data_IF_348804500695
#
_entry.id   IF_348804500695
#
_cell.length_a   1.000
_cell.length_b   1.000
_cell.length_c   1.000
_cell.angle_alpha   90.00
_cell.angle_beta   90.00
_cell.angle_gamma   90.00
#
_symmetry.space_group_name_H-M   'P 1'
#
loop_
_entity.id
_entity.type
_entity.pdbx_description
1 polymer ?
#
# COMPACT_ATOMS: atom_id res chain seq x y z
N UNK A 1 34.06 17.01 6.34
CA UNK A 1 33.56 15.78 7.35
C UNK A 1 32.71 14.92 7.19
N UNK A 2 33.46 13.85 6.97
CA UNK A 2 33.04 12.71 5.90
C UNK A 2 32.31 11.47 7.20
N UNK A 3 30.88 11.32 6.56
CA UNK A 3 30.31 10.72 7.67
C UNK A 3 30.48 9.11 6.94
N UNK A 4 30.68 8.67 8.36
CA UNK A 4 31.11 7.08 8.43
C UNK A 4 29.61 6.04 7.56
N UNK A 5 30.33 4.77 7.05
CA UNK A 5 29.58 3.74 7.13
C UNK A 5 28.28 3.46 7.20
N UNK A 6 27.22 4.42 6.10
CA UNK A 6 26.12 3.93 5.47
C UNK A 6 25.57 2.83 5.34
N UNK A 7 26.58 1.98 4.73
CA UNK A 7 26.87 1.21 4.03
C UNK A 7 26.10 -0.54 4.38
N UNK A 8 25.87 -0.77 5.22
CA UNK A 8 25.68 -3.02 6.04
C UNK A 8 24.03 -2.11 5.95
N UNK A 9 22.82 -1.80 5.84
CA UNK A 9 21.66 -2.28 5.68
C UNK A 9 21.01 -1.78 4.16
N UNK A 10 21.41 -0.93 3.38
CA UNK A 10 21.62 -0.45 2.17
C UNK A 10 21.46 -1.93 1.00
N UNK A 11 23.03 -3.06 1.47
CA UNK A 11 22.65 -3.78 0.77
C UNK A 11 21.78 -4.77 0.09
N UNK A 12 21.44 -5.04 1.93
CA UNK A 12 20.27 -6.25 1.69
C UNK A 12 18.59 -6.06 2.10
N UNK A 13 18.46 -4.47 1.86
CA UNK A 13 16.99 -4.33 1.09
C UNK A 13 16.48 -4.64 -0.11
N UNK A 14 17.43 -4.46 -0.61
CA UNK A 14 17.45 -4.12 -2.82
C UNK A 14 17.09 -5.64 -2.90
N UNK A 15 18.33 -6.65 -2.11
CA UNK A 15 17.81 -8.04 -2.39
C UNK A 15 16.94 -8.66 -1.61
N UNK A 16 16.56 -8.31 -0.17
CA UNK A 16 15.12 -8.98 0.00
C UNK A 16 13.45 -8.22 -0.99
N UNK A 17 13.67 -6.96 -1.55
CA UNK A 17 12.86 -6.68 -2.72
C UNK A 17 12.97 -7.51 -3.75
N UNK A 18 13.93 -7.84 -4.43
CA UNK A 18 14.14 -8.57 -5.32
C UNK A 18 13.81 -9.79 -5.38
N UNK A 19 13.84 -10.91 -4.40
CA UNK A 19 13.98 -12.22 -4.08
C UNK A 19 12.12 -12.10 -3.73
N UNK A 20 11.25 -10.86 -3.38
CA UNK A 20 9.70 -10.79 -2.84
C UNK A 20 9.47 -10.76 -4.25
N UNK A 21 9.66 -10.08 -5.12
CA UNK A 21 9.46 -10.29 -6.57
C UNK A 21 9.56 -10.62 -7.47
N UNK A 22 10.68 -12.06 -7.42
CA UNK A 22 11.27 -13.08 -7.95
C UNK A 22 9.80 -14.47 -7.45
N UNK A 23 9.84 -14.15 -6.15
CA UNK A 23 8.71 -15.43 -5.58
C UNK A 23 7.55 -14.77 -5.86
N UNK A 24 7.10 -13.68 -5.53
CA UNK A 24 5.67 -13.05 -6.29
C UNK A 24 5.48 -13.75 -7.88
N UNK A 25 6.43 -13.34 -8.98
CA UNK A 25 6.28 -13.32 -10.14
C UNK A 25 6.25 -15.46 -10.11
N UNK A 26 6.98 -15.95 -9.50
CA UNK A 26 6.67 -17.21 -9.89
C UNK A 26 5.41 -17.81 -9.71
N UNK A 27 5.06 -17.39 -8.68
CA UNK A 27 3.51 -17.53 -8.09
C UNK A 27 2.33 -16.82 -8.35
N UNK A 28 2.80 -16.15 -9.96
CA UNK A 28 1.85 -15.22 -10.60
C UNK A 28 1.03 -16.21 -11.05
N UNK A 29 0.04 -15.85 -11.53
CA UNK A 29 -1.46 -16.87 -12.06
C UNK A 29 -1.59 -17.80 -11.34
N UNK A 30 -1.19 -18.52 -10.40
CA UNK A 30 -1.73 -19.52 -9.33
C UNK A 30 -2.86 -19.67 -8.98
N UNK A 31 -3.83 -20.50 -9.26
CA UNK A 31 -5.19 -20.68 -8.57
C UNK A 31 -5.72 -21.84 -7.79
N UNK A 32 -6.10 -21.74 -6.53
CA UNK A 32 -6.43 -20.17 -5.81
C UNK A 32 -5.51 -19.62 -5.91
N UNK A 33 -5.43 -18.13 -5.76
CA UNK A 33 -4.49 -17.29 -5.74
C UNK A 33 -3.73 -17.41 -4.05
N UNK A 34 -2.56 -17.53 -3.80
CA UNK A 34 -2.12 -18.01 -2.65
C UNK A 34 -2.18 -16.64 -2.03
N UNK A 35 -2.20 -16.43 -0.72
CA UNK A 35 -2.51 -15.39 0.44
C UNK A 35 -0.80 -14.50 0.63
N UNK A 36 0.33 -15.89 0.33
CA UNK A 36 1.37 -15.49 0.46
C UNK A 36 1.62 -14.34 -1.05
N UNK A 37 1.42 -14.70 -1.94
CA UNK A 37 1.23 -13.75 -3.30
C UNK A 37 0.76 -12.77 -3.02
N UNK A 38 -0.25 -12.40 -2.43
CA UNK A 38 -0.74 -10.92 -2.36
C UNK A 38 0.33 -10.01 -1.19
N UNK A 39 0.30 -10.72 -0.04
CA UNK A 39 1.25 -10.03 0.96
C UNK A 39 2.71 -9.93 0.63
N UNK A 40 3.18 -10.31 -0.41
CA UNK A 40 4.79 -9.98 -1.02
C UNK A 40 4.36 -8.81 -2.12
N UNK A 41 2.90 -9.05 -2.71
CA UNK A 41 2.91 -7.36 -3.35
C UNK A 41 2.59 -6.42 -2.87
N UNK A 42 2.00 -6.58 -1.67
CA UNK A 42 1.78 -5.42 -0.68
C UNK A 42 3.37 -4.84 0.23
N UNK A 43 3.97 -5.92 0.20
CA UNK A 43 5.19 -5.78 0.79
C UNK A 43 6.07 -4.62 -0.13
N UNK A 44 6.13 -5.27 -1.43
CA UNK A 44 6.83 -4.35 -2.53
C UNK A 44 6.36 -2.75 -2.80
N UNK A 45 5.18 -3.01 -2.77
CA UNK A 45 4.48 -1.57 -2.55
C UNK A 45 4.13 -1.32 -0.99
N UNK A 46 4.54 -1.07 -0.17
CA UNK A 46 5.16 -0.72 0.88
C UNK A 46 6.25 -0.31 1.23
N UNK A 47 7.64 -0.98 0.64
CA UNK A 47 8.70 -0.17 0.55
C UNK A 47 8.92 0.94 -0.68
N UNK A 48 7.81 0.67 -1.99
CA UNK A 48 7.53 1.93 -3.09
C UNK A 48 7.16 3.20 -2.47
N UNK A 49 6.26 2.88 -1.45
CA UNK A 49 5.71 4.47 -0.64
C UNK A 49 6.73 4.56 0.39
N UNK A 50 7.24 3.65 1.19
CA UNK A 50 8.18 4.36 2.28
C UNK A 50 9.35 4.25 2.42
N UNK A 51 9.89 3.53 1.32
CA UNK A 51 11.46 3.89 1.34
C UNK A 51 11.89 3.79 -0.19
N UNK A 52 11.10 4.64 -0.86
CA UNK A 52 11.76 4.56 -2.82
C UNK A 52 12.87 4.67 -2.90
N UNK A 53 13.88 5.05 -1.76
CA UNK A 53 15.65 5.00 -2.25
C UNK A 53 16.34 3.23 -2.09
N UNK A 54 14.99 2.88 -2.00
CA UNK A 54 15.42 1.06 -1.63
C UNK A 54 15.65 0.31 -3.11
N UNK A 55 14.95 0.91 -4.24
CA UNK A 55 14.92 0.45 -5.56
C UNK A 55 15.57 0.82 -6.45
N UNK A 56 16.73 -0.40 -6.62
CA UNK A 56 17.23 -0.19 -7.31
C UNK A 56 16.93 -0.05 -9.04
N UNK A 57 16.96 0.62 -9.96
CA UNK A 57 16.42 1.12 -11.16
C UNK A 57 16.75 -0.47 -11.99
N UNK A 58 17.60 -1.57 -11.99
CA UNK A 58 17.65 -2.38 -12.44
C UNK A 58 16.12 -3.23 -12.26
N UNK A 59 16.17 -3.56 -10.71
CA UNK A 59 14.68 -3.47 -9.98
C UNK A 59 13.44 -3.62 -10.46
N UNK A 60 13.38 -1.67 -10.28
CA UNK A 60 11.97 -0.93 -11.08
C UNK A 60 11.95 -1.60 -12.68
N UNK A 61 13.04 -1.58 -13.72
CA UNK A 61 13.08 -1.77 -14.50
C UNK A 61 12.16 -3.06 -14.87
N UNK A 62 13.08 -4.21 -14.18
CA UNK A 62 12.23 -5.55 -13.80
C UNK A 62 10.89 -5.78 -13.78
N UNK A 63 10.37 -4.96 -12.96
CA UNK A 63 9.12 -5.03 -12.22
C UNK A 63 7.93 -4.45 -13.51
N UNK A 64 8.69 -3.24 -14.37
CA UNK A 64 7.79 -2.64 -15.13
C UNK A 64 7.66 -2.97 -16.70
N UNK A 65 8.50 -3.91 -16.93
CA UNK A 65 9.03 -5.02 -17.98
C UNK A 65 7.97 -5.80 -17.59
N UNK A 66 8.17 -6.95 -16.16
CA UNK A 66 7.03 -8.02 -16.17
C UNK A 66 5.51 -7.40 -16.31
N UNK A 67 5.37 -6.10 -15.80
CA UNK A 67 4.05 -5.55 -15.80
C UNK A 67 3.50 -5.18 -17.29
N UNK A 68 4.67 -4.45 -18.12
CA UNK A 68 3.53 -4.43 -19.68
C UNK A 68 3.44 -5.93 -20.36
N UNK A 69 4.44 -6.83 -19.85
CA UNK A 69 4.38 -8.41 -20.69
C UNK A 69 3.00 -8.75 -20.24
N UNK A 70 2.74 -8.59 -19.34
CA UNK A 70 1.54 -9.41 -18.52
C UNK A 70 0.01 -8.51 -18.96
N UNK A 71 0.12 -7.33 -19.35
CA UNK A 71 -1.02 -6.55 -19.96
C UNK A 71 -1.06 -6.91 -21.19
N UNK A 72 -0.20 -7.55 -22.20
CA UNK A 72 -0.35 -7.76 -23.36
C UNK A 72 -0.82 -9.26 -23.48
N UNK A 73 -1.20 -10.10 -22.27
CA UNK A 73 -1.13 -10.92 -22.17
C UNK A 73 -2.76 -11.47 -22.70
N UNK A 74 -3.47 -12.23 -23.70
CA UNK A 74 -4.92 -12.59 -24.15
C UNK A 74 -6.24 -12.74 -23.06
N UNK A 75 -5.62 -12.96 -21.79
CA UNK A 75 -6.85 -13.08 -20.88
C UNK A 75 -6.01 -11.95 -19.41
N UNK A 76 -5.56 -11.08 -20.03
CA UNK A 76 -5.49 -10.07 -18.98
C UNK A 76 -6.66 -9.28 -18.42
N UNK A 77 -7.47 -8.95 -19.18
CA UNK A 77 -8.64 -8.17 -18.90
C UNK A 77 -9.62 -9.01 -18.23
N UNK A 78 -9.26 -10.41 -18.65
CA UNK A 78 -10.81 -11.72 -18.32
C UNK A 78 -10.09 -12.11 -16.46
N UNK A 79 -9.37 -12.07 -16.28
CA UNK A 79 -8.65 -13.08 -14.95
C UNK A 79 -7.52 -12.22 -14.38
N UNK A 80 -6.39 -11.89 -15.14
CA UNK A 80 -4.99 -11.17 -14.29
C UNK A 80 -5.04 -10.00 -13.84
N UNK A 81 -5.83 -9.00 -14.41
CA UNK A 81 -5.73 -7.71 -14.41
C UNK A 81 -5.96 -7.07 -12.47
N UNK A 82 -6.33 -7.74 -11.88
CA UNK A 82 -6.68 -7.37 -10.47
C UNK A 82 -5.48 -7.85 -9.21
N UNK A 83 -4.81 -9.30 -10.13
CA UNK A 83 -3.33 -9.72 -9.43
C UNK A 83 -2.34 -8.92 -9.14
N UNK A 84 -2.39 -7.84 -10.60
CA UNK A 84 -0.95 -7.19 -10.85
C UNK A 84 -1.12 -5.81 -10.19
N UNK A 85 -2.55 -5.57 -9.37
CA UNK A 85 -2.66 -4.40 -9.03
C UNK A 85 -1.73 -4.02 -7.92
N UNK A 86 -1.42 -4.27 -7.18
CA UNK A 86 -0.29 -3.73 -6.25
C UNK A 86 0.79 -3.48 -6.82
N UNK A 87 1.20 -4.07 -7.80
CA UNK A 87 2.80 -3.92 -8.39
C UNK A 87 2.45 -2.79 -9.65
N UNK A 88 1.56 -2.76 -9.85
CA UNK A 88 1.00 -1.20 -11.08
C UNK A 88 1.15 -0.31 -9.63
N UNK A 89 0.44 0.09 -8.49
CA UNK A 89 0.30 0.48 -7.74
C UNK A 89 1.51 1.01 -7.44
N UNK A 90 2.51 0.27 -7.03
CA UNK A 90 3.87 0.09 -7.04
C UNK A 90 4.81 0.87 -7.80
N UNK A 91 4.32 0.51 -8.95
CA UNK A 91 5.01 1.95 -10.16
C UNK A 91 4.19 3.12 -9.98
N UNK A 92 3.42 3.30 -10.35
CA UNK A 92 3.10 4.63 -9.48
C UNK A 92 3.34 4.96 -8.44
N UNK A 93 3.62 4.41 -7.71
CA UNK A 93 4.06 5.36 -6.10
C UNK A 93 5.70 5.68 -6.66
N UNK A 94 6.73 4.82 -7.20
CA UNK A 94 8.13 4.81 -7.98
C UNK A 94 8.37 6.33 -8.95
N UNK A 95 7.34 5.89 -9.80
CA UNK A 95 6.98 7.12 -10.64
C UNK A 95 6.19 8.48 -10.61
N UNK A 96 5.48 8.32 -9.89
CA UNK A 96 3.74 8.97 -10.23
C UNK A 96 3.18 9.45 -11.57
N UNK A 97 3.71 8.55 -12.37
CA UNK A 97 3.08 7.92 -13.75
C UNK A 97 1.33 7.59 -13.62
N UNK A 98 0.71 8.38 -13.45
CA UNK A 98 -0.90 7.87 -12.88
C UNK A 98 -1.59 6.81 -13.82
N UNK A 99 -0.95 6.60 -15.63
CA UNK A 99 -0.97 5.50 -16.62
C UNK A 99 -1.23 4.00 -15.27
N UNK A 100 -0.07 3.72 -14.65
CA UNK A 100 -0.02 2.92 -13.80
C UNK A 100 -1.88 2.09 -13.18
N UNK A 101 -2.30 3.25 -12.55
CA UNK A 101 -3.39 3.16 -11.81
C UNK A 101 -4.80 3.18 -12.41
N UNK A 102 -4.63 3.28 -14.06
CA UNK A 102 -6.12 3.80 -14.57
C UNK A 102 -6.94 2.54 -14.40
N UNK A 103 -6.37 0.76 -14.29
CA UNK A 103 -6.95 -0.04 -14.12
C UNK A 103 -7.68 -0.09 -12.68
N UNK A 104 -7.29 0.03 -12.04
CA UNK A 104 -7.79 0.48 -10.68
C UNK A 104 -8.77 1.31 -10.30
N UNK A 105 -8.25 2.31 -11.23
CA UNK A 105 -9.75 3.75 -11.06
C UNK A 105 -10.75 3.18 -11.78
N UNK A 106 -10.41 2.67 -12.63
CA UNK A 106 -11.57 1.36 -13.45
C UNK A 106 -12.67 0.66 -12.78
N UNK A 107 -12.08 0.35 -11.88
CA UNK A 107 -12.77 -1.13 -11.34
C UNK A 107 -12.92 -0.59 -9.62
N UNK A 108 -12.85 0.73 -9.75
CA UNK A 108 -13.30 1.33 -7.92
C UNK A 108 -14.89 1.08 -8.01
N UNK A 109 -15.48 1.60 -8.90
CA UNK A 109 -16.67 0.62 -9.06
C UNK A 109 -17.55 -0.35 -9.60
N UNK A 110 -16.29 -2.07 -9.63
CA UNK A 110 -17.03 -3.14 -9.75
C UNK A 110 -18.10 -3.33 -9.23
N UNK A 111 -19.06 -4.32 -9.55
CA UNK A 111 -20.09 -4.83 -9.14
C UNK A 111 -19.70 -5.69 -8.01
N UNK A 112 -18.58 -6.47 -7.84
CA UNK A 112 -18.29 -7.56 -7.18
C UNK A 112 -17.47 -6.92 -5.86
N UNK A 113 -18.07 -6.62 -4.59
CA UNK A 113 -17.52 -6.32 -3.48
C UNK A 113 -16.08 -6.60 -2.74
N UNK A 114 -15.89 -8.20 -3.60
CA UNK A 114 -14.39 -8.98 -3.18
C UNK A 114 -13.49 -7.69 -3.72
N UNK A 115 -13.66 -7.53 -5.25
CA UNK A 115 -12.89 -6.86 -6.08
C UNK A 115 -12.48 -5.89 -6.08
N UNK A 116 -13.94 -4.67 -5.20
CA UNK A 116 -13.98 -3.50 -4.57
C UNK A 116 -12.84 -3.50 -3.54
N UNK A 117 -12.41 -4.26 -3.07
CA UNK A 117 -12.08 -4.08 -1.76
C UNK A 117 -10.74 -4.29 -2.03
N UNK A 118 -10.31 -5.64 -2.92
CA UNK A 118 -9.27 -5.43 -3.17
C UNK A 118 -8.44 -4.42 -3.91
N UNK A 119 -8.94 -3.72 -4.96
CA UNK A 119 -8.52 -2.20 -5.77
C UNK A 119 -8.47 -1.42 -4.56
N UNK A 120 -9.40 -1.24 -3.36
CA UNK A 120 -9.16 -0.08 -2.04
C UNK A 120 -7.76 -0.67 -1.76
N UNK A 121 -8.03 -1.61 -1.07
CA UNK A 121 -6.51 -2.31 -0.77
C UNK A 121 -5.03 -1.74 -1.22
N UNK A 122 -5.18 -2.13 -2.71
CA UNK A 122 -4.18 -1.79 -3.90
C UNK A 122 -3.51 -0.23 -3.33
N UNK A 123 -5.17 0.30 -3.84
CA UNK A 123 -5.07 2.12 -4.13
C UNK A 123 -4.45 2.64 -2.74
N UNK A 124 -4.19 2.39 -1.78
CA UNK A 124 -4.33 2.42 0.05
C UNK A 124 -3.44 3.44 0.67
N UNK A 125 -2.24 2.44 -0.02
CA UNK A 125 -0.50 3.04 0.54
C UNK A 125 0.11 4.36 -0.12
N UNK A 126 -0.58 4.62 -1.53
CA UNK A 126 -0.97 6.15 -2.61
C UNK A 126 -1.89 7.21 -2.26
N UNK A 127 -2.58 7.13 -1.46
CA UNK A 127 -3.60 7.57 -1.13
C UNK A 127 -3.36 9.38 -1.28
N UNK A 128 -2.60 8.95 -0.43
CA UNK A 128 -1.85 10.19 -0.38
C UNK A 128 -0.98 11.13 -1.43
N UNK A 129 -1.29 10.88 -2.39
CA UNK A 129 -0.50 10.80 -4.08
C UNK A 129 -1.65 11.15 -4.45
N UNK A 130 -2.84 10.65 -4.65
CA UNK A 130 -4.10 10.81 -5.09
C UNK A 130 -4.91 12.34 -4.95
N UNK A 131 -5.61 12.54 -5.87
CA UNK A 131 -6.03 14.13 -5.68
C UNK A 131 -7.77 14.01 -5.50
N UNK A 132 -8.31 14.01 -4.78
CA UNK A 132 -9.75 14.40 -4.20
C UNK A 132 -10.99 14.53 -5.91
N UNK A 133 -10.26 15.68 -5.76
CA UNK A 133 -10.96 16.14 -7.73
C UNK A 133 -10.23 15.53 -8.70
N UNK A 134 -10.22 14.04 -8.73
CA UNK A 134 -9.85 13.91 -10.21
C UNK A 134 -11.00 12.62 -10.22
N UNK A 135 -11.34 13.11 -11.65
CA UNK A 135 -12.76 12.60 -12.26
C UNK A 135 -12.70 11.07 -12.19
N UNK A 136 -11.17 10.32 -12.62
CA UNK A 136 -11.24 8.88 -12.54
C UNK A 136 -11.43 8.24 -10.72
N UNK A 137 -11.29 8.93 -10.09
CA UNK A 137 -11.34 8.57 -8.77
C UNK A 137 -13.07 9.10 -8.68
N UNK A 138 -13.25 10.12 -8.31
CA UNK A 138 -14.67 10.60 -8.17
C UNK A 138 -16.15 9.94 -9.02
N UNK A 139 -16.10 9.71 -10.33
CA UNK A 139 -17.32 9.34 -10.90
C UNK A 139 -17.14 7.73 -10.35
N UNK A 140 -16.19 6.95 -10.51
CA UNK A 140 -17.03 5.52 -9.67
C UNK A 140 -17.53 5.72 -8.57
N UNK A 141 -16.50 6.53 -7.54
CA UNK A 141 -17.32 6.65 -6.39
C UNK A 141 -18.55 6.67 -6.15
N UNK A 142 -19.03 8.03 -7.01
CA UNK A 142 -20.50 8.79 -6.85
C UNK A 142 -21.40 7.24 -7.04
N UNK A 143 -21.03 6.55 -8.79
CA UNK A 143 -21.93 6.02 -9.23
C UNK A 143 -22.08 4.36 -8.44
N UNK A 144 -21.40 4.17 -7.02
CA UNK A 144 -21.22 2.57 -6.05
C UNK A 144 -22.13 3.32 -5.11
N UNK A 145 -21.91 4.74 -5.02
CA UNK A 145 -23.05 5.40 -3.66
C UNK A 145 -24.44 5.08 -4.23
N UNK A 146 -24.80 5.78 -5.28
CA UNK A 146 -25.78 6.22 -5.82
C UNK A 146 -26.33 4.58 -6.39
N UNK A 147 -25.87 3.73 -6.82
CA UNK A 147 -26.47 1.86 -6.19
C UNK A 147 -26.64 1.40 -5.26
N UNK A 148 -25.96 2.16 -4.60
CA UNK A 148 -25.91 1.55 -2.81
C UNK A 148 -25.38 0.19 -2.56
N UNK A 149 -24.09 0.11 -3.92
CA UNK A 149 -23.05 -1.28 -3.43
C UNK A 149 -22.48 -1.49 -2.73
N UNK A 150 -22.36 -2.51 -1.72
CA UNK A 150 -21.87 -2.84 -0.33
C UNK A 150 -20.60 -2.36 -0.17
N UNK A 151 -20.18 -1.55 0.55
CA UNK A 151 -18.78 -0.97 0.91
C UNK A 151 -18.35 0.27 -0.11
N UNK A 152 -20.10 0.93 -0.46
CA UNK A 152 -20.26 1.98 -1.12
C UNK A 152 -19.11 3.08 0.02
N UNK A 153 -19.08 2.86 0.80
CA UNK A 153 -19.09 4.25 2.10
C UNK A 153 -17.50 4.23 2.48
N UNK A 154 -16.56 3.10 1.85
CA UNK A 154 -15.44 2.99 1.97
C UNK A 154 -14.89 2.94 0.95
N UNK A 155 -15.50 2.95 0.52
CA UNK A 155 -14.69 3.67 -1.48
C UNK A 155 -14.69 5.67 -1.17
N UNK A 156 -15.81 6.14 -0.60
CA UNK A 156 -16.15 7.35 -0.10
C UNK A 156 -15.04 7.80 0.81
N UNK A 157 -14.90 6.82 1.87
CA UNK A 157 -14.01 7.70 2.61
C UNK A 157 -12.64 7.27 1.99
N UNK A 158 -12.05 5.88 1.57
CA UNK A 158 -11.02 6.42 0.53
C UNK A 158 -10.72 7.60 0.58
N UNK A 159 -11.06 8.11 -0.93
CA UNK A 159 -11.09 9.40 -1.49
C UNK A 159 -11.23 10.75 0.08
N UNK A 160 -11.79 10.78 0.76
CA UNK A 160 -12.02 11.46 1.56
C UNK A 160 -10.72 11.80 2.25
N UNK A 161 -9.36 10.81 2.23
CA UNK A 161 -7.90 10.92 2.56
C UNK A 161 -6.87 11.30 1.57
N UNK A 162 -7.64 11.48 0.08
CA UNK A 162 -6.71 11.74 -0.97
C UNK A 162 -6.00 13.48 -0.62
N UNK A 163 -5.90 14.51 -1.31
CA UNK A 163 -5.16 15.59 -1.51
C UNK A 163 -6.88 16.09 -1.72
N UNK A 164 -6.45 17.20 -1.23
CA UNK A 164 -7.57 18.45 -2.03
C UNK A 164 -8.16 19.05 -0.66
N UNK A 165 -8.65 20.38 -1.24
CA UNK A 165 -9.52 21.28 -0.11
C UNK A 165 -10.49 20.77 0.74
N UNK A 166 -10.29 21.03 2.11
CA UNK A 166 -11.41 20.20 3.02
C UNK A 166 -12.42 20.52 2.38
N UNK A 167 -13.21 22.04 2.03
CA UNK A 167 -14.08 22.79 1.58
C UNK A 167 -15.30 21.68 0.73
N UNK A 168 -14.29 21.68 -0.72
CA UNK A 168 -14.65 20.88 -1.98
C UNK A 168 -14.82 19.76 -1.42
N UNK A 169 -13.91 18.61 -0.39
CA UNK A 169 -14.72 17.51 0.15
C UNK A 169 -16.15 17.49 0.69
N UNK A 170 -16.30 18.16 1.71
CA UNK A 170 -17.83 18.71 2.63
C UNK A 170 -18.55 18.93 1.59
N UNK A 171 -18.53 19.84 0.38
CA UNK A 171 -19.15 19.92 -0.65
C UNK A 171 -19.65 18.38 -1.47
N UNK A 172 -18.88 18.02 -1.58
CA UNK A 172 -19.17 16.80 -2.48
C UNK A 172 -19.69 15.43 -1.60
N UNK A 173 -19.32 15.44 -0.44
CA UNK A 173 -19.65 14.58 0.57
C UNK A 173 -21.97 14.61 0.93
N UNK A 174 -21.86 16.27 1.18
CA UNK A 174 -22.92 16.59 1.14
C UNK A 174 -23.77 15.98 -0.17
N UNK A 175 -23.44 16.29 -1.52
CA UNK A 175 -24.00 15.89 -2.60
C UNK A 175 -24.34 14.17 -2.44
N UNK A 176 -23.50 13.67 -2.40
CA UNK A 176 -23.37 12.12 -1.99
C UNK A 176 -24.33 11.83 -0.88
N UNK A 177 -24.61 12.59 -0.02
CA UNK A 177 -25.59 12.28 1.02
C UNK A 177 -26.82 12.69 0.49
N UNK A 178 -27.23 13.62 -0.53
CA UNK A 178 -28.34 13.69 -0.70
C UNK A 178 -28.75 13.19 -1.98
N UNK A 179 -27.80 12.19 -2.45
CA UNK A 179 -28.00 11.29 -3.64
C UNK A 179 -28.22 9.65 -3.13
N UNK A 180 -27.54 9.30 -1.92
CA UNK A 180 -27.05 7.86 -1.54
C UNK A 180 -28.72 7.61 -1.07
N UNK A 181 -28.64 6.05 -1.35
CA UNK A 181 -30.21 4.99 -1.20
C UNK A 181 -29.94 4.84 -0.32
N UNK A 182 -28.38 4.14 0.45
CA UNK A 182 -28.25 3.24 1.44
C UNK A 182 -28.17 4.33 3.32
N UNK A 183 -28.66 3.50 4.13
CA UNK A 183 -28.42 4.05 5.51
C UNK A 183 -26.95 3.77 6.15
N UNK A 184 -26.11 2.48 6.21
CA UNK A 184 -25.01 2.27 6.64
C UNK A 184 -24.00 2.71 6.62
N UNK A 185 -23.39 3.67 5.48
CA UNK A 185 -22.05 4.91 5.47
C UNK A 185 -22.63 5.80 6.14
N UNK A 186 -23.90 6.25 5.63
CA UNK A 186 -24.30 7.69 5.55
C UNK A 186 -24.06 8.06 7.23
N UNK A 187 -24.10 7.84 8.20
CA UNK A 187 -23.30 8.18 9.58
C UNK A 187 -22.33 8.72 9.36
N UNK A 188 -21.30 7.78 8.73
CA UNK A 188 -20.07 8.50 9.00
C UNK A 188 -19.40 9.82 7.86
N UNK A 189 -20.51 9.26 6.98
CA UNK A 189 -20.30 10.29 5.70
C UNK A 189 -20.65 11.90 6.39
N UNK A 190 -22.25 11.60 6.91
CA UNK A 190 -22.75 12.89 7.64
C UNK A 190 -21.50 13.42 8.86
N UNK A 191 -20.74 12.57 9.28
CA UNK A 191 -19.91 13.31 10.74
C UNK A 191 -18.77 14.12 9.77
N UNK A 192 -18.16 13.20 9.10
CA UNK A 192 -17.00 13.90 7.95
C UNK A 192 -17.62 15.08 7.50
N UNK A 193 -19.30 15.27 6.91
CA UNK A 193 -19.85 16.65 6.44
C UNK A 193 -20.05 17.60 7.29
N UNK A 194 -19.84 17.20 8.81
CA UNK A 194 -20.13 18.44 10.04
C UNK A 194 -18.63 18.37 10.59
N UNK A 195 -17.57 18.00 9.90
CA UNK A 195 -16.24 18.31 10.28
C UNK A 195 -16.12 17.33 11.45
N UNK A 196 -16.42 16.23 11.70
CA UNK A 196 -16.09 15.42 12.65
C UNK A 196 -15.09 13.93 12.13
N UNK A 197 -14.63 13.86 13.52
CA UNK A 197 -13.41 12.66 13.17
C UNK A 197 -14.60 11.36 12.98
N UNK A 198 -13.98 10.98 12.01
CA UNK A 198 -14.39 8.92 11.48
C UNK A 198 -13.26 8.11 11.79
N UNK A 199 -13.61 7.08 12.61
CA UNK A 199 -12.90 6.39 13.19
C UNK A 199 -12.35 5.25 11.49
N UNK A 200 -11.13 5.30 11.20
CA UNK A 200 -10.53 5.01 10.16
C UNK A 200 -10.32 3.71 9.92
N UNK A 201 -11.38 2.69 9.17
CA UNK A 201 -12.00 1.73 8.59
C UNK A 201 -10.75 0.54 7.91
N UNK A 202 -9.62 1.02 7.57
CA UNK A 202 -8.54 0.73 6.79
C UNK A 202 -7.19 0.24 8.05
N UNK A 203 -7.47 0.57 9.28
CA UNK A 203 -6.54 0.75 9.83
C UNK A 203 -5.53 -1.20 10.21
N UNK A 204 -6.91 -1.88 9.73
CA UNK A 204 -6.72 -3.20 10.13
C UNK A 204 -6.26 -4.13 9.04
N UNK A 205 -5.85 -3.23 7.50
CA UNK A 205 -5.31 -3.44 6.09
C UNK A 205 -4.30 -3.30 7.02
N UNK A 206 -3.69 -1.92 7.28
CA UNK A 206 -2.47 -1.24 7.33
C UNK A 206 -1.47 -2.27 8.35
N UNK A 207 -1.98 -3.01 9.33
CA UNK A 207 -1.85 -3.84 10.42
C UNK A 207 -1.61 -5.15 9.68
N UNK A 208 -2.34 -5.76 9.10
CA UNK A 208 -1.67 -7.12 8.33
C UNK A 208 -0.37 -6.68 7.44
N UNK A 209 -0.38 -5.72 7.05
CA UNK A 209 0.73 -5.60 6.43
C UNK A 209 1.88 -5.71 6.90
N UNK A 210 1.65 -4.96 8.25
CA UNK A 210 2.87 -4.27 9.10
C UNK A 210 3.10 -5.46 9.85
N UNK A 211 2.61 -6.48 9.63
CA UNK A 211 2.85 -7.42 10.78
C UNK A 211 3.42 -8.50 9.63
N UNK A 212 3.46 -8.93 8.09
CA UNK A 212 4.48 -9.72 7.16
C UNK A 212 5.60 -9.07 7.11
N UNK A 213 5.53 -7.23 7.28
CA UNK A 213 6.78 -6.38 6.99
C UNK A 213 7.66 -7.43 7.95
N UNK A 214 7.40 -6.82 9.38
CA UNK A 214 7.94 -7.39 10.42
C UNK A 214 8.62 -8.92 10.53
N UNK A 215 7.56 -9.72 10.24
CA UNK A 215 8.50 -11.21 10.19
C UNK A 215 9.19 -11.98 9.28
N UNK A 216 9.05 -10.75 8.16
CA UNK A 216 9.75 -11.18 6.84
C UNK A 216 11.16 -10.58 6.83
N UNK A 217 11.13 -9.88 7.59
CA UNK A 217 12.45 -8.89 8.14
C UNK A 217 13.22 -9.24 8.97
N UNK A 218 12.47 -9.79 10.13
CA UNK A 218 12.96 -10.69 11.10
C UNK A 218 13.79 -12.38 10.78
N UNK A 219 12.99 -12.68 9.57
CA UNK A 219 13.14 -13.78 9.71
C UNK A 219 14.54 -13.81 8.14
N UNK A 220 14.64 -13.08 7.45
CA UNK A 220 16.32 -12.73 7.18
C UNK A 220 17.54 -12.25 7.94
N UNK A 221 16.96 -11.46 8.98
CA UNK A 221 17.78 -11.45 10.06
C UNK A 221 18.02 -13.07 10.98
N UNK A 222 17.26 -13.63 11.14
CA UNK A 222 17.15 -15.06 11.49
C UNK A 222 18.29 -15.83 10.68
N UNK A 223 17.98 -15.78 9.05
CA UNK A 223 18.59 -16.69 8.38
C UNK A 223 20.07 -15.99 7.88
N UNK A 224 19.78 -15.06 8.16
CA UNK A 224 21.43 -14.38 8.29
C UNK A 224 22.29 -14.76 9.31
N UNK A 225 21.78 -14.40 10.49
CA UNK A 225 22.74 -15.03 11.73
C UNK A 225 23.22 -16.49 11.62
N UNK A 226 22.24 -17.35 10.97
CA UNK A 226 22.44 -19.06 11.03
C UNK A 226 23.19 -19.46 9.66
N UNK A 227 23.19 -18.28 8.92
CA UNK A 227 24.25 -18.68 7.72
C UNK A 227 25.43 -17.96 7.99
N UNK A 228 25.53 -17.25 8.60
CA UNK A 228 26.98 -16.23 8.95
C UNK A 228 27.70 -16.85 9.95
N UNK A 229 27.12 -17.37 10.92
CA UNK A 229 27.43 -17.82 12.22
C UNK A 229 26.70 -18.79 12.91
N UNK A 230 26.85 -19.88 12.16
CA UNK A 230 26.24 -21.40 12.33
C UNK A 230 27.04 -21.85 13.96
N UNK A 231 28.45 -21.87 14.23
CA UNK A 231 28.82 -21.74 15.10
C UNK A 231 28.46 -21.08 16.80
N UNK A 232 27.57 -19.69 16.42
CA UNK A 232 26.91 -19.48 17.58
C UNK A 232 25.69 -19.87 17.88
N UNK A 233 25.13 -20.30 17.74
CA UNK A 233 23.99 -21.33 17.79
C UNK A 233 24.07 -22.34 18.57
N UNK A 234 25.14 -23.26 18.76
CA UNK A 234 25.14 -24.13 19.27
C UNK A 234 25.83 -23.87 20.46
N UNK A 235 26.35 -22.55 21.26
CA UNK A 235 26.59 -22.07 22.09
C UNK A 235 25.48 -20.36 22.83
N UNK A 236 24.44 -21.50 23.19
CA UNK A 236 23.62 -20.63 23.82
C UNK A 236 24.19 -20.36 25.46
N UNK A 237 24.69 -19.43 25.83
CA UNK A 237 24.28 -18.88 26.44
C UNK A 237 25.57 -17.29 26.56
N UNK A 238 26.69 -17.16 25.50
CA UNK A 238 27.23 -16.06 25.87
C UNK A 238 26.08 -14.64 24.88
N UNK A 239 25.88 -13.77 25.42
CA UNK A 239 24.99 -12.22 24.66
C UNK A 239 26.24 -11.94 23.05
N UNK A 240 25.12 -12.06 22.56
CA UNK A 240 25.33 -11.77 20.88
C UNK A 240 26.04 -10.50 21.29
N UNK A 241 27.16 -10.19 20.55
CA UNK A 241 28.23 -8.82 20.47
C UNK A 241 27.25 -7.72 20.22
N UNK A 242 27.36 -6.51 20.59
CA UNK A 242 26.59 -5.57 20.18
C UNK A 242 26.33 -5.06 18.66
N UNK A 243 27.47 -5.22 18.30
CA UNK A 243 28.20 -5.33 16.75
C UNK A 243 27.44 -6.12 15.98
N UNK A 244 26.79 -7.20 16.20
CA UNK A 244 26.12 -8.07 15.20
C UNK A 244 24.00 -7.67 15.29
N UNK A 245 23.63 -7.02 16.15
CA UNK A 245 22.52 -6.72 16.05
C UNK A 245 22.04 -5.85 15.39
N UNK A 246 21.04 -5.95 13.90
CA UNK A 246 20.89 -5.46 13.30
C UNK A 246 19.81 -4.90 13.31
N UNK A 247 20.45 -3.48 14.24
CA UNK A 247 20.23 -2.34 13.93
C UNK A 247 19.51 -2.24 12.61
N UNK A 248 18.20 -1.89 11.88
CA UNK A 248 17.75 -0.64 10.94
C UNK A 248 19.07 0.69 10.98
N UNK A 249 19.58 1.33 9.94
CA UNK A 249 20.26 2.30 10.30
C UNK A 249 19.15 3.22 11.16
N UNK A 250 19.40 3.46 12.63
CA UNK A 250 18.35 4.41 12.86
C UNK A 250 17.74 5.57 12.23
N UNK A 251 18.47 5.89 11.24
CA UNK A 251 17.71 6.98 10.00
C UNK A 251 16.81 6.55 9.41
N UNK A 252 17.29 5.01 8.79
CA UNK A 252 15.99 4.67 8.01
C UNK A 252 15.12 4.53 8.56
N UNK A 253 15.15 3.86 10.04
CA UNK A 253 13.82 3.34 10.65
C UNK A 253 13.02 4.87 10.96
N UNK A 254 13.36 5.64 11.29
CA UNK A 254 12.70 7.30 11.83
C UNK A 254 12.53 7.92 10.80
N UNK A 255 12.96 7.16 9.13
CA UNK A 255 12.45 8.37 8.16
C UNK A 255 11.21 7.98 7.65
N UNK A 256 10.98 5.96 8.01
CA UNK A 256 9.88 5.01 7.76
C UNK A 256 9.01 5.38 8.39
N UNK A 257 9.40 5.48 10.14
CA UNK A 257 8.57 5.83 10.80
C UNK A 257 7.74 6.89 10.58
N UNK A 258 8.62 7.86 10.68
CA UNK A 258 8.16 9.08 10.14
C UNK A 258 7.15 9.45 9.14
N UNK A 259 7.16 9.10 7.75
CA UNK A 259 6.85 9.00 6.60
C UNK A 259 5.54 8.28 6.98
N UNK A 260 5.15 7.08 8.00
CA UNK A 260 4.02 6.16 7.78
C UNK A 260 3.33 7.11 9.07
N UNK A 261 3.93 8.09 9.93
CA UNK A 261 3.00 8.48 11.30
C UNK A 261 2.53 9.95 10.12
N UNK A 262 3.08 10.84 9.17
CA UNK A 262 2.46 11.72 8.18
C UNK A 262 1.45 11.26 7.51
N UNK A 263 1.52 9.52 6.69
CA UNK A 263 0.20 8.78 5.74
C UNK A 263 -0.70 8.97 6.21
N UNK A 264 -1.95 9.74 5.88
CA UNK A 264 -3.36 9.78 5.84
C UNK A 264 -3.88 8.16 6.68
N UNK A 265 -3.54 7.36 6.12
CA UNK A 265 -3.76 5.88 6.46
C UNK A 265 -4.01 5.09 7.44
N UNK A 266 -2.13 5.80 8.16
CA UNK A 266 -2.39 5.57 9.08
C UNK A 266 -2.82 6.14 10.73
N UNK A 267 -3.34 7.14 10.21
CA UNK A 267 -4.25 7.65 11.29
C UNK A 267 -5.43 7.07 11.89
N UNK A 268 -5.50 7.44 13.16
CA UNK A 268 -7.26 6.46 14.29
C UNK A 268 -8.03 7.13 13.18
N UNK A 269 -8.36 7.88 12.85
CA UNK A 269 -9.22 9.46 12.08
C UNK A 269 -9.17 9.81 11.06
N UNK A 270 -10.04 9.91 10.17
CA UNK A 270 -10.28 10.36 8.89
C UNK A 270 -10.62 11.63 9.79
N UNK A 271 -10.61 12.90 9.09
CA UNK A 271 -10.80 14.43 9.15
C UNK A 271 -10.97 15.21 7.82
N UNK A 272 -11.35 15.72 7.55
CA UNK A 272 -11.36 16.84 6.30
C UNK A 272 -10.37 17.80 6.67
N UNK A 273 -9.26 17.95 6.29
CA UNK A 273 -7.98 18.65 6.18
C UNK A 273 -6.76 18.90 7.17
N UNK A 274 -6.94 17.25 7.27
CA UNK A 274 -5.59 16.83 7.88
C UNK A 274 -4.32 16.66 7.27
N UNK A 275 -4.59 16.99 6.14
CA UNK A 275 -3.26 17.04 5.03
C UNK A 275 -2.23 18.06 5.55
N UNK A 276 -1.25 17.36 6.18
CA UNK A 276 -0.11 18.61 6.90
C UNK A 276 0.73 18.12 5.20
N UNK A 277 1.02 19.57 4.44
CA UNK A 277 2.08 19.21 3.60
C UNK A 277 3.21 19.26 4.07
#
# INVERSE_FOLDING_TARGET
>A
MSVPSFLINQVKLPKILKSEFELWVHNFGQRPIPEAQDLRAFFIQWFAVFAPECFEQSLVKEISTFACEMKQHINFMRSKWYELLPIEVTLYALSSDSSWINIARANLNHHNSGIRRFVLESLLLVVNKLRFDDPYLLTPITNNLEWGHMGAGNTALFLCMAQGEPEMKQTQIKQWLDQAMNSFDCEKLQKLAHGEYVPNPFLHYVVRFACYISLRLASHEALLQSILFPEILEEQNSTIPEEFQLKLPIILESIIWQRMNDHPVFQPFIRLGQVKT
#
